data_IF_765030892307
#
_entry.id   IF_765030892307
#
_cell.length_a   1.000
_cell.length_b   1.000
_cell.length_c   1.000
_cell.angle_alpha   90.00
_cell.angle_beta   90.00
_cell.angle_gamma   90.00
#
_symmetry.space_group_name_H-M   'P 1'
#
loop_
_entity.id
_entity.type
_entity.pdbx_description
1 polymer ?
#
# COMPACT_ATOMS: atom_id res chain seq x y z
N UNK A 1 38.93 11.78 -22.88
CA UNK A 1 39.37 13.28 -23.07
C UNK A 1 38.82 14.29 -23.90
N UNK A 2 38.24 14.74 -23.07
CA UNK A 2 36.87 15.46 -23.85
C UNK A 2 37.88 16.90 -24.50
N UNK A 3 38.92 17.49 -23.74
CA UNK A 3 39.56 18.55 -24.48
C UNK A 3 41.04 17.75 -24.86
N UNK A 4 41.91 18.90 -24.95
CA UNK A 4 43.67 18.66 -25.40
C UNK A 4 44.14 19.23 -24.04
N UNK A 5 44.73 18.37 -23.64
CA UNK A 5 45.51 19.22 -22.27
C UNK A 5 47.00 18.42 -21.44
N UNK A 6 47.46 17.81 -22.69
CA UNK A 6 48.77 17.87 -22.68
C UNK A 6 48.89 16.47 -22.01
N UNK A 7 48.58 15.79 -21.46
CA UNK A 7 48.64 14.66 -20.58
C UNK A 7 48.83 13.27 -21.49
N UNK A 8 49.83 12.33 -21.15
CA UNK A 8 50.45 11.32 -22.09
C UNK A 8 48.99 10.26 -21.67
N UNK A 9 48.51 10.22 -20.61
CA UNK A 9 47.32 9.03 -20.01
C UNK A 9 46.33 9.87 -20.12
N UNK A 10 45.08 8.91 -20.75
CA UNK A 10 43.95 9.40 -20.64
C UNK A 10 43.43 9.24 -18.73
N UNK A 11 42.40 9.95 -18.70
CA UNK A 11 41.90 9.69 -17.26
C UNK A 11 40.69 8.36 -17.31
N UNK A 12 40.42 8.31 -16.20
CA UNK A 12 40.07 6.84 -16.19
C UNK A 12 38.19 7.18 -16.20
N UNK A 13 37.55 6.51 -16.76
CA UNK A 13 35.99 6.39 -16.50
C UNK A 13 35.39 7.26 -15.30
N UNK A 14 34.01 8.02 -15.25
CA UNK A 14 33.24 7.80 -13.79
C UNK A 14 32.47 6.31 -13.96
N UNK A 15 32.66 5.83 -12.78
CA UNK A 15 31.54 4.45 -12.67
C UNK A 15 30.64 5.07 -12.37
N UNK A 16 29.19 4.24 -12.63
CA UNK A 16 27.93 5.09 -11.93
C UNK A 16 27.51 3.87 -11.08
N UNK A 17 27.98 4.10 -10.01
CA UNK A 17 27.33 3.28 -8.86
C UNK A 17 25.82 3.05 -8.38
N UNK A 18 25.21 1.47 -8.80
CA UNK A 18 24.14 1.21 -8.38
C UNK A 18 23.51 1.62 -6.81
N UNK A 19 24.84 1.15 -5.90
CA UNK A 19 24.94 1.25 -4.36
C UNK A 19 24.53 3.09 -4.37
N UNK A 20 24.90 4.29 -5.50
CA UNK A 20 24.23 5.52 -5.28
C UNK A 20 22.53 5.43 -5.55
N UNK A 21 22.03 4.26 -6.60
CA UNK A 21 20.92 4.37 -7.13
C UNK A 21 21.06 5.07 -8.61
N UNK A 22 22.18 4.69 -9.16
CA UNK A 22 22.55 5.05 -10.47
C UNK A 22 22.94 3.67 -11.27
N UNK A 23 23.09 3.92 -12.68
CA UNK A 23 23.15 3.34 -14.11
C UNK A 23 24.00 3.78 -14.80
N UNK A 24 24.66 2.94 -15.82
CA UNK A 24 25.51 3.32 -16.80
C UNK A 24 24.31 4.08 -17.81
N UNK A 25 24.07 4.66 -18.75
CA UNK A 25 23.34 5.03 -19.04
C UNK A 25 23.90 5.03 -21.00
N UNK A 26 25.22 5.71 -20.93
CA UNK A 26 25.90 6.26 -21.85
C UNK A 26 27.26 5.68 -21.25
N UNK A 27 28.02 4.63 -21.88
CA UNK A 27 29.71 3.53 -21.96
C UNK A 27 30.17 5.19 -22.14
N UNK A 28 31.56 5.48 -21.64
CA UNK A 28 32.57 6.13 -21.94
C UNK A 28 32.86 5.89 -23.08
N UNK A 29 33.90 7.40 -23.58
CA UNK A 29 34.43 6.89 -25.51
C UNK A 29 36.46 7.36 -24.57
N UNK A 30 36.97 7.37 -25.69
CA UNK A 30 38.15 8.05 -25.62
C UNK A 30 37.76 9.54 -25.40
N UNK A 31 37.04 10.18 -25.67
CA UNK A 31 36.77 11.57 -25.78
C UNK A 31 35.36 12.04 -25.08
N UNK A 32 34.42 10.97 -24.39
CA UNK A 32 33.79 11.40 -23.43
C UNK A 32 33.53 10.48 -22.25
N UNK A 33 32.92 11.48 -21.35
CA UNK A 33 32.69 10.18 -20.05
C UNK A 33 31.86 9.40 -19.67
N UNK A 34 31.54 8.60 -18.93
CA UNK A 34 30.15 7.90 -18.76
C UNK A 34 29.03 9.03 -18.14
N UNK A 35 28.10 8.67 -18.81
CA UNK A 35 26.45 9.16 -18.43
C UNK A 35 25.88 8.39 -17.39
N UNK A 36 25.57 8.90 -16.60
CA UNK A 36 24.62 8.34 -15.54
C UNK A 36 23.03 8.51 -15.45
N UNK A 37 22.61 7.76 -15.01
CA UNK A 37 20.95 8.10 -15.28
C UNK A 37 20.81 7.00 -13.81
N UNK A 38 19.29 7.88 -13.42
CA UNK A 38 18.66 7.44 -11.86
C UNK A 38 18.26 5.87 -12.32
N UNK A 39 18.42 5.07 -11.17
CA UNK A 39 17.70 3.46 -11.38
C UNK A 39 15.63 3.80 -11.44
N UNK A 40 15.03 2.78 -11.73
CA UNK A 40 13.91 2.79 -11.47
C UNK A 40 13.48 2.33 -10.24
N UNK A 41 12.59 3.37 -10.10
CA UNK A 41 11.63 3.27 -8.72
C UNK A 41 12.88 4.30 -7.72
N UNK A 42 14.14 5.07 -8.06
CA UNK A 42 14.85 5.73 -7.36
C UNK A 42 14.30 7.43 -8.07
N UNK A 43 14.90 8.46 -7.07
CA UNK A 43 14.59 9.72 -7.44
C UNK A 43 16.28 10.22 -7.40
N UNK A 44 16.40 11.51 -8.07
CA UNK A 44 17.81 12.12 -7.88
C UNK A 44 17.55 12.93 -6.10
N UNK A 45 18.43 13.20 -5.82
CA UNK A 45 18.43 13.81 -4.14
C UNK A 45 20.08 14.98 -4.23
N UNK A 46 20.94 14.47 -5.03
CA UNK A 46 21.89 15.24 -5.46
C UNK A 46 22.20 15.57 -6.57
N UNK A 47 22.80 16.98 -7.24
CA UNK A 47 23.31 16.79 -8.59
C UNK A 47 24.55 16.87 -8.37
N UNK A 48 25.50 16.87 -9.39
CA UNK A 48 26.73 17.47 -9.71
C UNK A 48 26.86 19.00 -10.17
N UNK A 49 27.66 19.53 -10.14
CA UNK A 49 28.18 20.82 -11.11
C UNK A 49 27.65 20.91 -12.55
N UNK A 50 27.54 19.37 -12.82
CA UNK A 50 26.94 19.62 -14.46
C UNK A 50 25.37 19.86 -14.53
N UNK A 51 25.18 19.80 -13.29
CA UNK A 51 23.67 19.28 -13.36
C UNK A 51 22.86 17.31 -13.45
N UNK A 52 24.15 16.67 -13.72
CA UNK A 52 23.66 15.29 -13.54
C UNK A 52 23.68 14.95 -12.42
N UNK A 53 22.81 13.76 -12.23
CA UNK A 53 22.39 12.67 -11.01
C UNK A 53 23.35 12.26 -10.21
N UNK A 54 24.35 13.02 -9.38
CA UNK A 54 25.03 12.53 -8.85
C UNK A 54 24.99 11.35 -7.45
N UNK A 55 23.93 11.41 -7.03
CA UNK A 55 23.33 10.57 -5.80
C UNK A 55 21.20 10.67 -6.01
N UNK A 56 20.96 9.37 -6.10
CA UNK A 56 19.57 8.71 -6.22
C UNK A 56 19.36 8.19 -4.67
N UNK A 57 18.15 7.64 -4.35
CA UNK A 57 17.52 7.41 -3.44
C UNK A 57 16.32 6.52 -3.52
N UNK A 58 15.85 5.63 -3.36
CA UNK A 58 14.74 4.49 -3.26
C UNK A 58 13.45 5.76 -3.40
N UNK A 59 12.80 5.60 -4.17
CA UNK A 59 10.98 6.50 -3.52
C UNK A 59 10.36 5.36 -2.72
N UNK A 60 9.75 6.67 -1.54
CA UNK A 60 8.94 6.81 -0.45
C UNK A 60 7.96 5.79 -0.76
N UNK A 61 7.96 4.38 -0.27
CA UNK A 61 6.30 3.41 -0.40
C UNK A 61 5.53 4.29 1.08
N UNK A 62 4.06 4.57 0.50
CA UNK A 62 3.80 4.84 1.31
C UNK A 62 2.94 4.14 2.31
N UNK A 63 2.38 4.45 3.45
CA UNK A 63 2.57 3.71 4.69
C UNK A 63 0.92 2.85 4.30
N UNK A 64 0.50 1.85 5.51
CA UNK A 64 -0.98 1.33 5.46
C UNK A 64 -1.31 3.29 6.68
N UNK A 65 -2.64 3.53 6.05
CA UNK A 65 -3.01 4.72 6.31
C UNK A 65 -2.96 6.06 5.03
N UNK A 66 -2.05 6.00 4.21
CA UNK A 66 -2.12 6.84 3.10
C UNK A 66 -2.25 6.24 2.07
N UNK A 67 -2.77 7.14 0.91
CA UNK A 67 -2.50 6.91 -0.35
C UNK A 67 -1.82 7.60 -1.25
N UNK A 68 -1.00 6.36 -2.55
CA UNK A 68 0.11 7.35 -3.07
C UNK A 68 -0.66 8.51 -4.07
N UNK A 69 -0.42 9.86 -3.96
CA UNK A 69 -1.47 10.55 -5.02
C UNK A 69 -0.80 10.78 -5.91
N UNK A 70 1.09 11.19 -5.76
CA UNK A 70 1.60 11.12 -6.94
C UNK A 70 2.64 9.86 -7.16
N UNK A 71 2.97 9.05 -8.17
CA UNK A 71 3.93 8.38 -8.48
C UNK A 71 5.44 9.08 -8.21
N UNK A 72 6.54 8.80 -7.69
CA UNK A 72 7.83 9.35 -8.05
C UNK A 72 8.28 9.38 -9.59
N UNK A 73 9.21 10.09 -9.45
CA UNK A 73 9.61 10.20 -10.65
C UNK A 73 11.03 10.49 -11.04
N UNK A 74 12.07 10.85 -11.83
CA UNK A 74 13.63 10.28 -11.52
C UNK A 74 13.83 11.94 -11.04
N UNK A 75 13.26 12.65 -10.44
CA UNK A 75 13.48 14.17 -9.87
C UNK A 75 12.89 14.42 -8.58
N UNK A 76 11.77 13.15 -8.61
CA UNK A 76 11.00 13.64 -7.18
C UNK A 76 10.13 12.37 -6.35
N UNK A 77 10.20 12.38 -5.54
CA UNK A 77 9.42 11.45 -4.99
C UNK A 77 8.67 11.26 -4.97
N UNK A 78 7.84 9.96 -4.36
CA UNK A 78 6.46 9.94 -4.22
C UNK A 78 5.88 10.57 -3.31
N UNK A 79 4.60 11.15 -3.05
CA UNK A 79 4.05 11.91 -2.70
C UNK A 79 2.58 10.72 -1.86
N UNK A 80 2.89 10.93 -0.74
CA UNK A 80 1.75 10.11 0.25
C UNK A 80 0.94 10.96 0.70
N UNK A 81 -0.35 10.61 1.05
CA UNK A 81 -1.56 11.78 1.60
C UNK A 81 -2.15 10.85 2.61
N UNK A 82 -2.51 10.91 3.48
CA UNK A 82 -3.27 10.14 5.23
C UNK A 82 -4.98 10.05 4.65
N UNK A 83 -5.28 8.58 4.74
CA UNK A 83 -7.13 8.46 4.88
C UNK A 83 -7.60 9.39 5.46
N UNK A 84 -8.36 10.32 4.99
CA UNK A 84 -9.92 10.99 5.09
C UNK A 84 -10.21 9.75 6.34
N UNK A 85 -11.10 10.52 7.61
CA UNK A 85 -12.37 10.02 7.68
C UNK A 85 -13.05 9.25 6.81
N UNK A 86 -13.56 7.95 7.43
CA UNK A 86 -14.39 7.52 6.53
C UNK A 86 -13.84 6.49 5.25
N UNK A 87 -11.93 6.81 5.28
CA UNK A 87 -11.64 5.70 4.40
C UNK A 87 -10.35 5.04 4.71
N UNK A 88 -9.94 3.90 4.54
CA UNK A 88 -9.11 3.30 5.06
C UNK A 88 -8.01 2.77 3.48
N UNK A 89 -6.58 2.66 3.71
CA UNK A 89 -5.77 2.10 2.75
C UNK A 89 -4.57 0.77 3.87
N UNK A 90 -4.96 -0.36 3.39
CA UNK A 90 -3.96 -1.53 3.69
C UNK A 90 -2.50 -1.47 3.21
N UNK A 91 -2.08 -1.10 1.92
CA UNK A 91 -1.27 -0.77 1.47
C UNK A 91 -0.47 0.14 0.68
N UNK A 92 -0.94 1.72 1.21
CA UNK A 92 -0.42 3.04 1.17
C UNK A 92 -0.80 3.07 -0.48
N UNK A 93 -1.78 2.53 -1.44
CA UNK A 93 -2.04 2.51 -2.68
C UNK A 93 -3.24 3.72 -2.62
N UNK A 94 -4.39 3.53 -2.24
CA UNK A 94 -5.61 3.92 -2.44
C UNK A 94 -6.62 4.17 -1.28
N UNK A 95 -6.88 4.97 -0.80
CA UNK A 95 -7.90 5.04 0.21
C UNK A 95 -9.15 5.22 -0.26
N UNK A 96 -9.65 3.97 0.20
CA UNK A 96 -10.99 2.88 -0.07
C UNK A 96 -12.21 3.39 0.93
N UNK A 97 -13.38 3.47 0.83
CA UNK A 97 -13.80 3.96 1.62
C UNK A 97 -14.79 3.16 2.29
N UNK A 98 -14.80 2.64 3.80
CA UNK A 98 -15.27 1.92 4.46
C UNK A 98 -16.85 1.26 4.25
N UNK A 99 -16.87 0.22 4.15
CA UNK A 99 -18.05 -0.39 3.80
C UNK A 99 -19.51 -0.05 5.08
N UNK A 100 -20.14 0.07 4.01
CA UNK A 100 -21.71 0.64 5.01
C UNK A 100 -22.33 -0.52 4.93
N UNK A 101 -22.26 -0.80 6.27
CA UNK A 101 -22.61 -2.42 6.83
C UNK A 101 -24.25 -2.36 6.78
N UNK A 102 -24.91 -1.12 6.88
CA UNK A 102 -26.84 -1.32 6.88
C UNK A 102 -26.80 -1.32 5.38
N UNK A 103 -26.14 -1.07 4.23
CA UNK A 103 -26.57 -1.67 2.76
C UNK A 103 -26.47 -3.10 2.69
N UNK A 104 -25.78 -3.53 3.32
CA UNK A 104 -25.65 -4.97 3.32
C UNK A 104 -26.82 -5.63 4.12
N UNK A 105 -27.54 -4.75 5.24
CA UNK A 105 -28.70 -5.48 5.93
C UNK A 105 -27.68 -6.50 7.46
N UNK A 106 -26.43 -5.84 7.60
CA UNK A 106 -25.60 -6.56 8.50
C UNK A 106 -25.28 -5.27 9.88
N UNK A 107 -25.35 -5.44 10.95
CA UNK A 107 -24.53 -4.51 11.91
C UNK A 107 -23.49 -4.56 11.60
N UNK A 108 -22.88 -3.56 12.21
CA UNK A 108 -21.68 -2.74 12.27
C UNK A 108 -21.09 -3.11 13.82
N UNK A 109 -20.11 -3.87 14.33
CA UNK A 109 -19.32 -4.44 15.29
C UNK A 109 -18.37 -4.11 15.46
N UNK A 110 -17.07 -3.51 14.69
CA UNK A 110 -16.06 -2.71 14.76
C UNK A 110 -16.06 -1.35 13.66
N UNK A 111 -15.78 -0.55 14.33
CA UNK A 111 -15.23 0.81 13.51
C UNK A 111 -14.26 0.54 12.99
N UNK A 112 -14.02 1.20 11.57
CA UNK A 112 -13.15 1.20 10.33
C UNK A 112 -11.90 1.84 11.14
N UNK A 113 -11.21 2.49 10.38
CA UNK A 113 -9.76 3.94 10.74
C UNK A 113 -8.92 3.59 9.54
N UNK A 114 -8.23 4.56 9.47
CA UNK A 114 -7.14 4.85 8.33
C UNK A 114 -6.30 3.89 7.52
N UNK A 115 -6.31 2.77 8.20
CA UNK A 115 -5.76 1.46 8.15
C UNK A 115 -6.36 0.25 7.46
N UNK A 116 -7.78 -0.36 8.16
CA UNK A 116 -8.11 -1.42 7.63
C UNK A 116 -10.01 -0.60 7.88
N UNK A 117 -10.96 -1.51 7.07
CA UNK A 117 -12.30 -1.36 6.89
C UNK A 117 -13.11 -1.94 8.59
N UNK A 118 -14.10 -1.05 8.23
CA UNK A 118 -15.43 -1.82 9.36
C UNK A 118 -15.18 -2.95 9.34
N UNK A 119 -15.76 -4.14 10.38
CA UNK A 119 -16.17 -5.13 10.17
C UNK A 119 -17.80 -5.30 10.28
N UNK A 120 -18.49 -5.69 9.06
CA UNK A 120 -20.02 -6.31 9.46
C UNK A 120 -20.18 -7.12 9.85
N UNK A 121 -21.04 -7.98 10.54
CA UNK A 121 -21.60 -8.99 11.09
C UNK A 121 -23.12 -9.01 10.67
N UNK A 122 -23.48 -10.35 10.09
CA UNK A 122 -24.97 -10.56 10.34
C UNK A 122 -26.04 -10.35 10.81
N UNK A 123 -27.00 -9.77 11.08
CA UNK A 123 -27.85 -9.68 12.23
C UNK A 123 -28.51 -10.96 12.52
N UNK A 124 -27.85 -11.81 13.58
CA UNK A 124 -28.64 -13.22 13.75
C UNK A 124 -29.91 -12.62 14.81
N UNK A 125 -30.93 -13.06 13.61
CA UNK A 125 -31.95 -13.25 14.37
C UNK A 125 -32.30 -14.34 15.51
N UNK A 126 -32.51 -13.32 16.76
CA UNK A 126 -32.28 -14.99 17.98
C UNK A 126 -34.08 -15.27 17.55
N UNK A 127 -34.27 -16.57 17.21
CA UNK A 127 -35.53 -17.17 16.23
C UNK A 127 -35.63 -17.46 18.23
N UNK A 128 -35.86 -17.53 18.79
CA UNK A 128 -36.52 -17.98 20.04
C UNK A 128 -37.95 -18.57 19.91
N UNK A 129 -37.80 -19.65 19.31
CA UNK A 129 -38.96 -20.79 19.36
C UNK A 129 -38.71 -21.52 20.66
N UNK A 130 -39.16 -21.22 21.61
CA UNK A 130 -39.56 -20.90 22.69
C UNK A 130 -41.05 -22.30 22.27
N UNK A 131 -40.37 -23.75 22.06
CA UNK A 131 -41.61 -24.97 21.84
C UNK A 131 -42.10 -24.97 23.48
N UNK A 132 -43.00 -24.22 23.51
CA UNK A 132 -44.06 -24.54 24.87
C UNK A 132 -44.48 -25.75 24.08
N UNK A 133 -44.03 -26.69 24.36
CA UNK A 133 -44.88 -27.98 24.68
C UNK A 133 -45.85 -27.65 25.47
N UNK A 134 -47.39 -27.78 25.44
CA UNK A 134 -48.21 -27.29 26.55
C UNK A 134 -47.92 -28.19 27.54
N UNK A 135 -48.11 -28.18 28.45
CA UNK A 135 -47.92 -29.16 29.53
C UNK A 135 -49.23 -30.33 29.51
N UNK A 136 -50.62 -29.74 29.10
CA UNK A 136 -51.25 -30.09 28.51
C UNK A 136 -51.41 -31.35 27.43
N UNK A 137 -50.48 -31.21 26.41
CA UNK A 137 -49.98 -32.27 25.64
C UNK A 137 -49.61 -33.36 26.15
N UNK A 138 -48.53 -33.55 27.09
CA UNK A 138 -47.85 -34.17 28.05
C UNK A 138 -49.17 -34.84 29.23
N UNK A 139 -50.24 -34.64 29.58
CA UNK A 139 -51.30 -34.81 30.87
C UNK A 139 -52.37 -35.49 29.94
N UNK A 140 -53.08 -35.06 28.85
CA UNK A 140 -53.40 -35.80 27.87
C UNK A 140 -53.07 -36.94 27.88
N UNK A 141 -51.61 -37.37 26.87
CA UNK A 141 -50.91 -38.19 27.33
C UNK A 141 -50.84 -39.66 28.38
N UNK A 142 -50.61 -38.91 29.63
CA UNK A 142 -50.38 -39.59 30.89
C UNK A 142 -51.89 -39.88 31.75
N UNK A 143 -53.28 -39.05 30.90
CA UNK A 143 -54.74 -39.54 31.62
C UNK A 143 -55.04 -40.87 30.31
N UNK A 144 -54.86 -40.91 29.46
CA UNK A 144 -54.71 -41.69 28.28
C UNK A 144 -54.03 -43.12 28.33
N UNK A 145 -52.93 -42.77 29.40
CA UNK A 145 -52.57 -43.90 29.55
C UNK A 145 -52.81 -44.99 30.65
N UNK A 146 -53.53 -43.57 31.99
CA UNK A 146 -54.08 -44.53 33.10
C UNK A 146 -55.63 -45.22 32.97
N UNK A 147 -56.25 -44.50 31.54
CA UNK A 147 -57.66 -44.93 31.62
C UNK A 147 -57.96 -46.70 30.52
N UNK A 148 -56.56 -46.84 30.25
CA UNK A 148 -56.80 -48.49 29.62
C UNK A 148 -55.75 -49.50 30.68
#
# INVERSE_FOLDING_TARGET
MNEANGLTKCFPCTPCDPGQGLFTQTECTTTSNTVCHVLDGYYCRSYSSNSECSFAVAHTQCSPGQSTTAPGTKTTDTICEECQHGFYSQHGVNCTAWTDCAAMGHVKTKDGNSRQDVICNKVQLRSHCTLIAPPLFILTLFCLYLAR
#
